data_IF_357422323239
#
_entry.id   IF_357422323239
#
_cell.length_a   1.000
_cell.length_b   1.000
_cell.length_c   1.000
_cell.angle_alpha   90.00
_cell.angle_beta   90.00
_cell.angle_gamma   90.00
#
_symmetry.space_group_name_H-M   'P 1'
#
loop_
_entity.id
_entity.type
_entity.pdbx_description
1 polymer ?
#
# COMPACT_ATOMS: atom_id res chain seq x y z
N UNK A 1 -10.33 -12.17 -9.76
CA UNK A 1 -10.97 -11.10 -8.39
C UNK A 1 -8.85 -11.12 -7.58
N UNK A 2 -8.80 -10.23 -7.44
CA UNK A 2 -7.53 -10.05 -6.47
C UNK A 2 -7.46 -10.74 -4.85
N UNK A 3 -5.98 -11.49 -4.58
CA UNK A 3 -6.37 -12.39 -3.79
C UNK A 3 -5.70 -11.19 -2.14
N UNK A 4 -4.97 -10.27 -2.96
CA UNK A 4 -4.46 -9.13 -1.44
C UNK A 4 -4.50 -7.74 -1.86
N UNK A 5 -5.00 -6.84 -1.35
CA UNK A 5 -4.94 -5.39 -1.70
C UNK A 5 -4.22 -4.23 -0.70
N UNK A 6 -3.76 -3.86 -1.16
CA UNK A 6 -2.55 -2.56 -0.60
C UNK A 6 -2.90 -1.22 -0.83
N UNK A 7 -2.55 -0.39 0.07
CA UNK A 7 -2.70 1.11 -0.23
C UNK A 7 -2.94 1.95 1.48
N UNK A 8 -3.06 2.82 0.92
CA UNK A 8 -2.55 3.94 2.21
C UNK A 8 -4.05 4.52 2.95
N UNK A 9 -4.11 5.00 4.28
CA UNK A 9 -5.67 4.64 5.28
C UNK A 9 -6.62 6.12 4.43
N UNK A 10 -5.96 6.78 3.67
CA UNK A 10 -6.76 8.01 3.41
C UNK A 10 -8.32 7.14 2.87
N UNK A 11 -9.59 7.90 3.14
CA UNK A 11 -10.86 7.85 2.66
C UNK A 11 -10.99 7.05 1.78
N UNK A 12 -10.44 7.58 0.32
CA UNK A 12 -10.37 6.84 -1.04
C UNK A 12 -10.46 5.18 -1.02
N UNK A 13 -9.40 4.92 0.16
CA UNK A 13 -8.70 2.89 0.10
C UNK A 13 -9.60 2.51 1.12
N UNK A 14 -10.28 3.46 1.66
CA UNK A 14 -11.68 2.76 2.61
C UNK A 14 -12.69 2.45 2.00
N UNK A 15 -13.04 3.59 1.52
CA UNK A 15 -13.85 3.13 0.09
C UNK A 15 -13.96 1.76 -0.50
N UNK A 16 -12.67 1.68 -1.21
CA UNK A 16 -12.50 0.68 -2.02
C UNK A 16 -12.51 -0.34 -1.48
N UNK A 17 -11.84 -0.70 0.14
CA UNK A 17 -11.52 -1.95 0.50
C UNK A 17 -13.30 -2.35 1.28
N UNK A 18 -14.00 -1.41 1.26
CA UNK A 18 -15.32 -1.82 2.02
C UNK A 18 -16.24 -2.40 0.58
N UNK A 19 -15.88 -1.93 -0.33
CA UNK A 19 -16.52 -2.88 -1.98
C UNK A 19 -15.48 -3.73 -2.13
N UNK A 20 -14.44 -4.11 -1.85
CA UNK A 20 -13.97 -5.40 -2.04
C UNK A 20 -14.36 -6.63 -1.38
N UNK A 21 -14.23 -6.04 -0.05
CA UNK A 21 -14.95 -6.82 1.38
C UNK A 21 -16.02 -7.61 0.80
N UNK A 22 -17.31 -6.37 0.77
CA UNK A 22 -18.73 -6.81 -0.13
C UNK A 22 -18.62 -7.89 -1.29
N UNK A 23 -17.81 -7.69 -2.10
CA UNK A 23 -17.80 -8.21 -3.58
C UNK A 23 -16.45 -9.66 -3.31
N UNK A 24 -15.90 -9.80 -2.46
CA UNK A 24 -15.08 -10.36 -2.40
C UNK A 24 -14.28 -10.77 -0.86
N UNK A 25 -15.02 -11.23 0.04
CA UNK A 25 -14.75 -11.03 1.57
C UNK A 25 -13.19 -11.82 2.09
N UNK A 26 -13.21 -12.99 1.17
CA UNK A 26 -12.22 -13.57 1.28
C UNK A 26 -10.61 -13.04 0.60
N UNK A 27 -10.99 -11.65 0.17
CA UNK A 27 -9.76 -10.94 -0.33
C UNK A 27 -9.10 -10.28 0.81
N UNK A 28 -7.49 -10.72 0.84
CA UNK A 28 -7.00 -9.95 2.25
C UNK A 28 -6.75 -8.66 1.81
N UNK A 29 -6.92 -7.61 3.22
CA UNK A 29 -6.30 -6.01 3.10
C UNK A 29 -4.99 -5.92 3.63
N UNK A 30 -3.82 -5.82 3.15
CA UNK A 30 -3.08 -5.28 3.92
C UNK A 30 -2.60 -3.68 3.83
N UNK A 31 -2.58 -3.06 5.09
CA UNK A 31 -2.85 -1.39 5.49
C UNK A 31 -1.05 -1.43 5.22
N UNK A 32 -0.66 -0.26 4.67
CA UNK A 32 0.90 -0.14 4.59
C UNK A 32 1.09 1.20 5.43
N UNK A 33 1.57 1.55 6.21
CA UNK A 33 1.94 2.34 7.45
C UNK A 33 3.51 2.99 7.42
N UNK A 34 4.41 3.62 7.73
CA UNK A 34 5.36 4.02 7.71
C UNK A 34 5.80 3.60 9.14
N UNK A 35 7.19 3.52 9.30
CA UNK A 35 8.14 2.73 10.69
C UNK A 35 7.54 3.37 11.83
N UNK A 36 8.12 4.64 11.23
CA UNK A 36 8.20 5.98 12.48
C UNK A 36 6.48 6.32 12.88
N UNK A 37 5.65 5.29 12.51
CA UNK A 37 3.79 5.90 12.34
C UNK A 37 3.63 5.04 13.60
N UNK A 38 2.55 6.09 14.11
CA UNK A 38 1.98 4.60 15.58
C UNK A 38 0.17 4.65 15.33
N UNK A 39 0.48 4.90 13.40
CA UNK A 39 -0.89 4.36 13.14
C UNK A 39 -1.57 2.99 13.30
N UNK A 40 -0.80 1.86 12.72
CA UNK A 40 -0.80 0.38 12.41
C UNK A 40 -0.75 -0.09 13.96
N UNK A 41 0.16 0.69 15.00
CA UNK A 41 0.88 0.06 16.56
C UNK A 41 1.02 1.28 17.78
N UNK A 42 -0.07 1.68 18.15
CA UNK A 42 0.09 2.58 18.99
C UNK A 42 1.53 2.24 20.07
N UNK A 43 2.15 0.87 19.88
CA UNK A 43 3.49 0.86 21.46
C UNK A 43 4.72 1.32 20.49
N UNK A 44 4.67 2.06 18.75
CA UNK A 44 5.67 2.05 18.32
C UNK A 44 6.56 3.77 18.48
N UNK A 45 7.58 3.62 18.35
CA UNK A 45 8.53 5.20 18.34
C UNK A 45 8.11 5.77 17.08
N UNK A 46 7.35 7.30 17.46
CA UNK A 46 7.15 8.09 16.61
C UNK A 46 7.94 8.73 16.33
N UNK A 47 8.09 9.75 15.30
CA UNK A 47 9.52 10.16 14.48
C UNK A 47 9.16 10.89 13.28
N UNK A 48 10.29 12.11 12.89
CA UNK A 48 10.08 12.60 11.65
C UNK A 48 10.62 11.80 10.36
N UNK A 49 9.93 11.61 9.15
CA UNK A 49 9.89 11.17 7.77
C UNK A 49 10.20 11.71 7.00
N UNK A 50 10.75 11.69 5.55
CA UNK A 50 10.62 11.91 4.33
C UNK A 50 9.16 11.95 3.77
N UNK A 51 9.06 10.25 3.87
CA UNK A 51 8.03 9.86 2.67
C UNK A 51 6.40 10.90 3.09
N UNK A 52 5.87 11.34 1.93
CA UNK A 52 4.60 12.01 2.42
C UNK A 52 3.60 11.09 2.34
N UNK A 53 1.93 11.35 2.75
CA UNK A 53 1.18 10.74 2.24
C UNK A 53 1.07 9.69 2.99
N UNK A 54 1.50 9.37 3.54
CA UNK A 54 1.92 7.75 4.59
C UNK A 54 2.10 7.94 6.04
N UNK A 55 1.27 7.09 7.13
CA UNK A 55 2.21 7.78 8.55
C UNK A 55 1.07 9.06 9.19
N UNK A 56 0.66 8.60 10.46
CA UNK A 56 0.19 8.81 11.32
C UNK A 56 0.33 8.98 12.97
N UNK A 57 -0.12 10.13 13.44
CA UNK A 57 0.43 9.59 15.31
C UNK A 57 -1.27 9.87 15.48
N UNK A 58 -2.09 9.59 14.49
CA UNK A 58 -3.99 10.23 14.89
C UNK A 58 -4.17 8.88 14.03
N UNK A 59 -5.82 8.09 14.47
CA UNK A 59 -6.25 7.40 13.98
C UNK A 59 -7.63 8.75 13.22
N UNK A 60 -7.74 8.73 12.28
CA UNK A 60 -8.77 9.32 11.23
C UNK A 60 -10.19 8.58 11.71
N UNK A 61 -11.06 9.66 11.80
CA UNK A 61 -12.38 8.74 11.89
C UNK A 61 -12.91 7.91 10.25
N UNK A 62 -12.30 8.43 9.52
CA UNK A 62 -12.82 7.87 7.93
C UNK A 62 -11.89 6.41 8.08
N UNK A 63 -10.95 6.00 8.91
CA UNK A 63 -10.64 5.11 8.75
C UNK A 63 -11.01 3.66 9.63
N UNK A 64 -11.36 2.98 9.11
CA UNK A 64 -12.23 1.36 9.84
C UNK A 64 -11.40 -0.16 9.78
N UNK A 65 -10.21 0.01 10.73
CA UNK A 65 -9.33 -1.02 11.04
C UNK A 65 -9.61 -2.16 10.82
N UNK A 66 -10.80 -2.40 11.41
CA UNK A 66 -11.15 -3.65 11.15
C UNK A 66 -11.39 -4.32 9.70
N UNK A 67 -11.25 -3.52 8.51
CA UNK A 67 -11.34 -3.94 7.15
C UNK A 67 -9.93 -4.28 6.65
N UNK A 68 -8.81 -4.06 7.81
CA UNK A 68 -7.68 -4.74 7.34
C UNK A 68 -6.82 -5.82 8.09
N UNK A 69 -6.44 -6.90 7.35
CA UNK A 69 -6.62 -8.23 8.14
C UNK A 69 -4.80 -7.64 8.70
N UNK A 70 -4.06 -7.01 8.04
CA UNK A 70 -2.57 -7.34 8.57
C UNK A 70 -1.89 -5.88 8.15
N UNK A 71 -0.93 -5.18 8.66
CA UNK A 71 0.12 -4.10 8.49
C UNK A 71 0.79 -4.38 7.92
N UNK A 72 1.90 -3.45 7.17
CA UNK A 72 3.47 -3.57 6.81
C UNK A 72 3.60 -2.36 7.13
N UNK A 73 4.80 -2.10 8.39
CA UNK A 73 5.86 -1.27 7.94
C UNK A 73 6.84 -0.81 7.37
N UNK A 74 6.92 0.45 6.07
CA UNK A 74 8.19 0.66 5.05
C UNK A 74 8.75 2.11 5.88
N UNK A 75 9.65 2.03 5.46
CA UNK A 75 10.88 3.29 5.64
C UNK A 75 10.72 3.89 4.38
N UNK A 76 11.27 5.43 4.42
CA UNK A 76 11.64 5.91 3.65
C UNK A 76 12.29 5.64 2.14
N UNK A 77 13.46 4.59 2.58
CA UNK A 77 14.56 4.18 1.94
C UNK A 77 14.35 3.01 0.98
N UNK A 78 13.11 2.25 1.67
CA UNK A 78 12.48 1.25 0.95
C UNK A 78 11.48 1.89 -0.18
N UNK A 79 10.63 2.73 -0.04
CA UNK A 79 9.40 3.56 -0.30
C UNK A 79 10.43 4.39 -1.63
N UNK A 80 11.47 5.14 -1.64
CA UNK A 80 12.25 6.18 -3.02
C UNK A 80 12.93 4.98 -3.25
N UNK A 81 13.19 4.33 -2.77
CA UNK A 81 14.03 2.80 -3.99
C UNK A 81 12.76 2.43 -4.64
N UNK A 82 11.65 1.93 -4.38
CA UNK A 82 10.89 0.98 -5.48
C UNK A 82 10.41 2.18 -6.28
N UNK A 83 9.69 2.85 -6.05
CA UNK A 83 9.27 4.39 -6.64
C UNK A 83 10.30 4.76 -7.62
N UNK A 84 11.66 5.06 -7.21
CA UNK A 84 12.37 4.81 -8.71
C UNK A 84 12.36 3.71 -9.22
N UNK A 85 12.27 2.52 -8.98
CA UNK A 85 12.22 1.08 -9.74
C UNK A 85 11.28 1.51 -10.71
N UNK A 86 10.38 1.38 -10.06
CA UNK A 86 8.52 1.61 -10.95
C UNK A 86 9.07 3.07 -12.25
N UNK A 87 9.90 4.10 -12.04
CA UNK A 87 10.02 4.88 -12.92
C UNK A 87 10.81 4.73 -13.95
N UNK A 88 11.51 3.65 -13.57
CA UNK A 88 12.73 3.20 -14.64
C UNK A 88 12.35 1.92 -15.00
N UNK A 89 11.79 1.00 -14.58
CA UNK A 89 11.75 -0.35 -14.78
C UNK A 89 10.25 -0.82 -15.69
N UNK A 90 9.22 0.22 -15.23
CA UNK A 90 7.52 -0.09 -15.67
C UNK A 90 7.17 1.36 -16.11
N UNK A 91 8.15 2.72 -15.96
CA UNK A 91 7.70 3.94 -16.69
C UNK A 91 6.43 4.38 -15.86
N UNK A 92 6.58 3.85 -14.73
CA UNK A 92 5.50 4.67 -13.54
C UNK A 92 5.49 5.93 -13.20
N UNK A 93 5.46 7.02 -13.74
CA UNK A 93 5.18 8.13 -12.45
C UNK A 93 4.91 8.47 -11.68
N UNK A 94 5.30 7.57 -10.67
CA UNK A 94 4.84 7.81 -9.30
C UNK A 94 5.80 8.63 -7.84
N UNK A 95 5.00 8.80 -7.02
CA UNK A 95 5.36 9.20 -5.67
C UNK A 95 6.08 8.14 -4.66
N UNK A 96 6.87 8.38 -3.64
CA UNK A 96 7.27 7.78 -2.75
C UNK A 96 6.17 6.39 -1.95
N UNK A 97 4.82 7.40 -1.74
CA UNK A 97 3.86 6.35 -1.03
C UNK A 97 3.24 5.29 -1.60
N UNK A 98 3.52 5.76 -3.20
CA UNK A 98 3.41 4.37 -4.59
C UNK A 98 4.71 3.23 -3.96
N UNK A 99 5.65 3.97 -4.04
CA UNK A 99 7.24 2.80 -3.67
C UNK A 99 6.31 1.82 -2.60
N UNK A 100 5.83 2.89 -1.83
CA UNK A 100 5.66 2.24 -0.16
C UNK A 100 4.77 0.80 -0.77
N UNK A 101 3.33 1.50 -0.85
CA UNK A 101 2.44 0.22 -1.65
C UNK A 101 3.24 -0.88 -2.64
N UNK A 102 3.82 -0.26 -3.41
CA UNK A 102 4.62 -1.76 -4.37
C UNK A 102 5.61 -2.53 -3.68
N UNK A 103 6.30 -1.75 -2.50
CA UNK A 103 7.10 -2.57 -2.08
C UNK A 103 6.72 -3.61 -0.84
N UNK A 104 5.58 -3.14 -0.57
CA UNK A 104 4.48 -4.36 0.60
C UNK A 104 3.81 -5.31 -0.15
N UNK A 105 3.54 -4.85 -1.69
CA UNK A 105 2.49 -5.78 -2.26
C UNK A 105 3.80 -6.79 -2.75
N UNK A 106 4.64 -6.37 -2.76
CA UNK A 106 5.91 -7.53 -3.47
C UNK A 106 6.28 -8.25 -1.87
N UNK A 107 6.13 -7.90 -1.18
CA UNK A 107 6.78 -8.75 0.07
C UNK A 107 5.84 -9.39 0.58
N UNK A 108 4.30 -9.06 0.07
CA UNK A 108 3.25 -9.99 0.44
C UNK A 108 2.80 -11.01 -0.82
N UNK A 109 3.52 -10.46 -2.06
CA UNK A 109 3.33 -11.80 -3.03
C UNK A 109 4.13 -12.47 -2.91
N UNK A 110 5.45 -12.54 -2.51
CA UNK A 110 6.70 -13.60 -2.13
C UNK A 110 5.75 -14.34 -1.13
N UNK A 111 4.93 -14.62 0.12
CA UNK A 111 4.79 -15.53 0.27
C UNK A 111 3.58 -16.14 -0.16
N UNK A 112 2.93 -15.79 -1.39
CA UNK A 112 1.76 -16.05 -1.82
C UNK A 112 1.85 -17.02 -2.75
N UNK A 113 0.75 -18.41 -2.87
CA UNK A 113 1.15 -19.29 -3.63
C UNK A 113 0.71 -18.77 -5.69
N UNK A 114 1.36 -19.38 -6.40
CA UNK A 114 1.22 -19.28 -7.59
C UNK A 114 0.07 -19.32 -8.26
N UNK A 115 -0.19 -18.06 -9.14
CA UNK A 115 -1.85 -17.96 -9.84
C UNK A 115 -2.33 -17.04 -8.80
N UNK A 116 -1.73 -16.53 -7.43
CA UNK A 116 -2.85 -15.36 -6.79
C UNK A 116 -2.42 -14.01 -7.55
N UNK A 117 -3.61 -13.41 -7.15
CA UNK A 117 -2.91 -12.04 -7.42
C UNK A 117 -3.11 -11.08 -6.80
N UNK A 118 -2.22 -9.92 -6.78
CA UNK A 118 -1.93 -8.91 -5.56
C UNK A 118 -2.12 -7.86 -6.34
N UNK A 119 -2.49 -7.01 -5.95
CA UNK A 119 -3.47 -5.23 -6.57
C UNK A 119 -2.37 -4.21 -5.50
N UNK A 120 -1.65 -3.33 -5.42
CA UNK A 120 -1.25 -2.14 -5.33
C UNK A 120 -1.71 -1.05 -5.75
N UNK A 121 -2.48 -0.23 -4.55
CA UNK A 121 -2.81 1.66 -5.09
C UNK A 121 -1.78 1.83 -5.27
N UNK A 122 -1.73 2.87 -6.56
CA UNK A 122 -0.73 3.70 -6.86
C UNK A 122 -1.31 5.30 -6.91
N UNK A 123 -0.36 6.46 -6.72
CA UNK A 123 -0.77 7.76 -7.15
C UNK A 123 0.26 8.38 -7.69
N UNK A 124 -0.12 9.37 -8.47
CA UNK A 124 0.71 9.65 -9.31
C UNK A 124 1.70 11.01 -8.57
N UNK A 125 2.21 10.99 -9.46
CA UNK A 125 3.62 12.20 -8.90
C UNK A 125 2.65 13.45 -9.33
N UNK A 126 2.61 14.31 -7.98
CA UNK A 126 1.73 15.47 -8.45
C UNK A 126 0.05 15.57 -8.64
N UNK A 127 -0.67 16.72 -8.88
CA UNK A 127 -2.08 16.85 -9.68
C UNK A 127 -1.89 16.01 -11.03
N UNK A 128 -1.46 15.34 -11.27
CA UNK A 128 -1.90 14.73 -12.26
C UNK A 128 -2.96 13.57 -12.51
N UNK A 129 -4.25 14.01 -13.27
CA UNK A 129 -5.42 13.16 -13.21
C UNK A 129 -4.81 11.62 -13.03
N UNK A 130 -4.33 10.64 -13.19
CA UNK A 130 -4.26 9.71 -13.61
C UNK A 130 -3.99 8.60 -12.23
N UNK A 131 -5.45 8.34 -11.28
CA UNK A 131 -5.48 7.34 -10.66
C UNK A 131 -5.15 5.87 -11.47
N UNK A 132 -4.07 5.24 -11.46
CA UNK A 132 -3.95 3.46 -11.64
C UNK A 132 -4.04 2.50 -10.57
N UNK A 133 -4.65 1.35 -10.72
CA UNK A 133 -4.79 0.52 -10.11
C UNK A 133 -4.13 -0.28 -10.76
N UNK A 134 -2.62 -1.06 -9.85
CA UNK A 134 -1.70 -1.98 -10.51
C UNK A 134 -2.03 -3.31 -9.51
N UNK A 135 -2.16 -4.26 -11.30
CA UNK A 135 -2.46 -5.91 -10.36
C UNK A 135 -1.07 -5.89 -10.49
N UNK A 136 -0.32 -6.65 -9.50
CA UNK A 136 1.17 -7.38 -9.36
C UNK A 136 0.90 -9.11 -9.35
N UNK A 137 1.37 -9.23 -10.32
CA UNK A 137 0.80 -11.06 -10.31
C UNK A 137 2.30 -11.50 -9.96
N UNK A 138 2.52 -12.39 -8.83
CA UNK A 138 3.54 -12.87 -8.49
C UNK A 138 4.69 -13.52 -8.86
N UNK A 139 3.76 -13.88 -10.23
CA UNK A 139 4.99 -14.62 -11.57
C UNK A 139 5.94 -13.80 -11.90
N UNK A 140 5.66 -12.35 -11.72
CA UNK A 140 5.97 -11.38 -12.68
C UNK A 140 7.92 -10.69 -11.63
N UNK A 141 7.22 -10.83 -10.29
CA UNK A 141 8.29 -11.08 -9.11
C UNK A 141 9.45 -12.11 -9.22
N UNK A 142 10.10 -11.79 -10.10
CA UNK A 142 11.77 -12.20 -10.34
C UNK A 142 12.32 -11.05 -9.59
#
# INVERSE_FOLDING_TARGET
MADCCLGNYRGTICGVITKIKEECPKCRVVGVDHAKSTLSDPESEPGVYELEGIGSDFQSAVLNKSLIDEWVKADDKAAFEMARRLIREEGILCGGSSGANVWAACKAAAGLPKGKKVVAGIQPLSNASLRKIILINPVAAK
#
